data_IF_739892280583
#
_entry.id   IF_739892280583
#
_cell.length_a   1.000
_cell.length_b   1.000
_cell.length_c   1.000
_cell.angle_alpha   90.00
_cell.angle_beta   90.00
_cell.angle_gamma   90.00
#
_symmetry.space_group_name_H-M   'P 1'
#
loop_
_entity.id
_entity.type
_entity.pdbx_description
1 polymer ?
#
# COMPACT_ATOMS: atom_id res chain seq x y z
N UNK A 1 -2.06 -16.90 -10.47
CA UNK A 1 -2.67 -15.50 -8.99
C UNK A 1 -1.11 -14.67 -8.95
N UNK A 2 -1.73 -13.07 -9.35
CA UNK A 2 -0.61 -12.35 -9.15
C UNK A 2 0.23 -11.63 -7.78
N UNK A 3 0.90 -13.33 -7.28
CA UNK A 3 1.67 -12.43 -6.24
C UNK A 3 2.32 -11.34 -5.53
N UNK A 4 1.81 -10.21 -6.12
CA UNK A 4 1.88 -9.10 -6.21
C UNK A 4 1.03 -8.20 -6.05
N UNK A 5 -0.65 -8.56 -6.20
CA UNK A 5 -1.43 -8.48 -5.98
C UNK A 5 -1.87 -8.68 -4.70
N UNK A 6 -1.96 -10.36 -4.27
CA UNK A 6 -2.33 -10.86 -2.92
C UNK A 6 -1.70 -10.37 -2.05
N UNK A 7 -0.15 -10.05 -2.03
CA UNK A 7 0.75 -8.96 -1.13
C UNK A 7 0.21 -7.71 -0.61
N UNK A 8 -0.64 -6.90 -1.98
CA UNK A 8 -1.33 -5.35 -1.59
C UNK A 8 -2.27 -5.41 -0.96
N UNK A 9 -2.98 -6.80 -0.97
CA UNK A 9 -4.30 -6.83 -0.43
C UNK A 9 -4.03 -7.05 0.62
N UNK A 10 -3.12 -7.88 1.15
CA UNK A 10 -2.80 -8.26 2.77
C UNK A 10 -2.38 -6.79 3.44
N UNK A 11 -1.92 -5.99 2.52
CA UNK A 11 -1.20 -4.98 3.06
C UNK A 11 -2.01 -3.97 3.63
N UNK A 12 -3.11 -3.58 2.66
CA UNK A 12 -4.18 -3.14 2.55
C UNK A 12 -5.24 -3.48 3.55
N UNK A 13 -5.59 -4.46 4.13
CA UNK A 13 -6.34 -5.07 4.75
C UNK A 13 -5.51 -5.25 5.65
N UNK A 14 -4.61 -5.39 6.62
CA UNK A 14 -3.26 -5.19 7.63
C UNK A 14 -3.91 -3.83 8.29
N UNK A 15 -3.77 -2.35 7.16
CA UNK A 15 -3.80 -1.16 7.69
C UNK A 15 -5.22 -0.58 8.04
N UNK A 16 -6.22 -1.21 7.22
CA UNK A 16 -7.41 -0.94 7.84
C UNK A 16 -7.86 -1.74 9.08
N UNK A 17 -7.48 -2.30 9.56
CA UNK A 17 -7.25 -3.22 10.62
C UNK A 17 -7.11 -2.45 11.70
N UNK A 18 -5.94 -2.54 11.52
CA UNK A 18 -4.93 -1.42 12.41
C UNK A 18 -5.58 -0.06 12.61
N UNK A 19 -6.24 0.80 11.86
CA UNK A 19 -6.43 1.96 11.57
C UNK A 19 -7.60 2.06 12.21
N UNK A 20 -8.39 0.43 12.44
CA UNK A 20 -9.67 1.14 13.17
C UNK A 20 -9.94 1.13 14.61
N UNK A 21 -8.21 0.77 15.07
CA UNK A 21 -8.48 1.19 16.59
C UNK A 21 -7.81 2.52 17.04
N UNK A 22 -7.46 2.99 16.01
CA UNK A 22 -6.31 4.76 16.11
C UNK A 22 -7.38 5.96 16.34
N UNK A 23 -6.72 6.50 17.00
CA UNK A 23 -7.56 7.92 17.09
C UNK A 23 -7.44 8.70 15.20
N UNK A 24 -8.13 9.34 15.56
CA UNK A 24 -8.37 9.94 13.90
C UNK A 24 -7.60 11.18 13.34
N UNK A 25 -6.14 11.14 13.85
CA UNK A 25 -5.41 11.70 12.52
C UNK A 25 -4.44 10.55 11.89
N UNK A 26 -4.06 9.69 13.27
CA UNK A 26 -3.03 8.32 12.35
C UNK A 26 -4.13 7.80 11.57
N UNK A 27 -5.78 7.54 12.03
CA UNK A 27 -6.68 6.72 11.14
C UNK A 27 -7.03 7.29 9.84
N UNK A 28 -6.83 8.94 9.98
CA UNK A 28 -7.46 9.27 8.44
C UNK A 28 -6.30 8.86 7.47
N UNK A 29 -4.90 9.37 8.07
CA UNK A 29 -3.89 9.44 7.29
C UNK A 29 -3.34 7.78 6.27
N UNK A 30 -3.65 7.06 7.61
CA UNK A 30 -3.56 5.57 7.44
C UNK A 30 -4.51 5.12 6.38
N UNK A 31 -5.93 5.42 6.41
CA UNK A 31 -7.25 5.10 5.71
C UNK A 31 -6.76 5.42 4.28
N UNK A 32 -6.35 6.75 3.93
CA UNK A 32 -6.14 7.34 2.81
C UNK A 32 -4.83 6.73 2.21
N UNK A 33 -3.65 6.55 2.83
CA UNK A 33 -2.70 5.54 2.55
C UNK A 33 -3.31 4.12 1.46
N UNK A 34 -3.99 3.58 2.32
CA UNK A 34 -4.48 1.98 2.10
C UNK A 34 -5.54 2.65 0.77
N UNK A 35 -6.72 3.29 0.53
CA UNK A 35 -6.71 3.70 -0.42
C UNK A 35 -6.19 3.99 -1.53
N UNK A 36 -5.27 5.17 -1.57
CA UNK A 36 -4.54 5.00 -2.79
C UNK A 36 -3.56 4.38 -3.32
N UNK A 37 -2.92 3.02 -2.20
CA UNK A 37 -2.78 1.79 -2.46
C UNK A 37 -3.80 0.55 -3.42
N UNK A 38 -5.21 0.97 -3.15
CA UNK A 38 -6.00 0.19 -3.72
C UNK A 38 -6.25 0.45 -5.00
N UNK A 39 -6.85 1.75 -5.22
CA UNK A 39 -6.77 2.13 -6.78
C UNK A 39 -5.91 1.63 -7.36
N UNK A 40 -4.45 1.39 -7.12
CA UNK A 40 -3.54 0.50 -7.79
C UNK A 40 -3.68 -0.94 -8.25
N UNK A 41 -4.37 -1.65 -7.24
CA UNK A 41 -4.40 -2.75 -7.44
C UNK A 41 -4.97 -3.69 -8.85
N UNK A 42 -5.47 -3.43 -9.65
CA UNK A 42 -5.89 -4.08 -10.81
C UNK A 42 -4.92 -3.36 -12.00
N UNK A 43 -3.87 -2.42 -11.49
CA UNK A 43 -3.33 -2.01 -12.53
C UNK A 43 -2.28 -3.26 -12.93
N UNK A 44 -1.51 -3.17 -14.43
CA UNK A 44 -0.90 -4.05 -15.10
C UNK A 44 0.21 -4.01 -14.00
N UNK A 45 0.82 -3.12 -13.65
CA UNK A 45 1.91 -2.72 -12.48
C UNK A 45 1.97 -4.13 -11.74
N UNK A 46 0.96 -4.26 -10.88
CA UNK A 46 0.67 -5.36 -9.86
C UNK A 46 0.28 -6.51 -10.54
N UNK A 47 0.29 -6.80 -11.87
CA UNK A 47 -0.30 -8.20 -12.26
C UNK A 47 1.40 -8.97 -13.37
N UNK A 48 1.85 -7.83 -13.07
CA UNK A 48 3.22 -8.27 -13.81
C UNK A 48 4.35 -8.30 -12.58
N UNK A 49 5.40 -8.92 -12.95
CA UNK A 49 6.86 -9.20 -11.84
C UNK A 49 7.00 -7.76 -11.33
N UNK A 50 6.64 -6.41 -11.98
CA UNK A 50 7.64 -5.26 -11.66
C UNK A 50 7.21 -4.67 -9.90
N UNK A 51 5.63 -4.42 -10.16
CA UNK A 51 5.08 -4.67 -9.15
C UNK A 51 5.52 -5.00 -7.81
N UNK A 52 5.80 -6.38 -7.79
CA UNK A 52 6.70 -7.41 -6.64
C UNK A 52 7.08 -6.62 -5.56
N UNK A 53 7.96 -5.71 -6.12
CA UNK A 53 8.84 -5.72 -4.52
C UNK A 53 8.31 -4.34 -4.17
N UNK A 54 7.09 -3.83 -4.53
CA UNK A 54 6.72 -2.26 -3.99
C UNK A 54 5.40 -3.31 -3.46
N UNK A 55 4.85 -4.34 -3.96
CA UNK A 55 4.37 -4.80 -3.07
C UNK A 55 4.37 -5.71 -1.58
N UNK A 56 5.40 -6.25 -1.99
CA UNK A 56 6.36 -6.54 -0.39
C UNK A 56 6.74 -5.46 0.35
N UNK A 57 7.40 -4.31 -0.01
CA UNK A 57 7.38 -3.30 0.87
C UNK A 57 6.28 -2.94 1.37
N UNK A 58 4.96 -2.59 1.14
CA UNK A 58 4.09 -1.81 1.22
C UNK A 58 3.42 -2.88 2.56
N UNK A 59 3.63 -4.54 2.31
CA UNK A 59 3.63 -5.69 3.17
C UNK A 59 4.20 -5.28 4.30
N UNK A 60 5.63 -5.22 4.26
CA UNK A 60 6.59 -5.67 5.25
C UNK A 60 6.20 -3.59 6.12
N UNK A 61 5.82 -2.87 5.47
CA UNK A 61 5.60 -1.77 6.15
C UNK A 61 4.36 -1.17 6.89
N UNK A 62 3.10 -2.24 6.22
CA UNK A 62 2.26 -2.56 7.12
C UNK A 62 2.13 -3.44 8.25
N UNK A 63 2.92 -4.06 8.30
CA UNK A 63 3.32 -5.17 9.37
C UNK A 63 3.69 -4.54 10.48
N UNK A 64 4.50 -3.47 10.13
CA UNK A 64 5.49 -2.97 11.09
C UNK A 64 4.51 -1.66 11.79
N UNK A 65 3.18 -0.95 11.23
CA UNK A 65 2.21 -0.47 11.49
C UNK A 65 1.25 -1.06 12.42
N UNK A 66 0.89 -2.40 12.07
CA UNK A 66 0.38 -3.13 12.79
C UNK A 66 1.13 -3.63 14.40
N UNK A 67 2.61 -3.79 14.40
CA UNK A 67 2.81 -4.09 15.30
C UNK A 67 3.39 -2.69 16.35
N UNK A 68 3.27 -1.45 15.63
CA UNK A 68 3.39 -0.22 16.41
C UNK A 68 3.05 1.13 15.33
N UNK A 69 1.59 1.24 15.53
CA UNK A 69 0.83 2.52 14.69
C UNK A 69 1.69 3.73 15.58
N UNK A 70 1.99 4.21 14.90
CA UNK A 70 2.99 5.62 14.75
C UNK A 70 2.78 6.66 14.05
N UNK A 71 2.85 8.08 14.18
CA UNK A 71 3.69 8.82 12.74
C UNK A 71 4.55 8.68 12.10
N UNK A 72 5.56 8.02 12.38
CA UNK A 72 6.77 7.28 11.39
C UNK A 72 6.09 6.32 10.50
N UNK A 73 5.46 5.39 11.28
CA UNK A 73 4.87 4.40 10.32
C UNK A 73 3.91 4.59 9.34
N UNK A 74 3.10 5.90 9.96
CA UNK A 74 2.17 6.15 9.01
C UNK A 74 2.93 7.10 7.78
N UNK A 75 3.44 7.69 8.16
CA UNK A 75 4.33 8.46 6.83
C UNK A 75 5.74 7.74 5.82
N UNK A 76 5.94 6.44 6.54
CA UNK A 76 6.35 5.09 6.18
C UNK A 76 4.98 4.24 4.76
N UNK A 77 4.25 4.65 5.60
CA UNK A 77 2.79 3.80 4.40
C UNK A 77 2.33 5.31 3.54
N UNK A 78 2.57 6.35 3.79
CA UNK A 78 2.15 7.10 2.68
C UNK A 78 3.14 7.45 2.13
N UNK A 79 4.94 7.16 2.54
CA UNK A 79 5.37 6.75 0.94
C UNK A 79 5.96 6.07 0.42
N UNK A 80 5.32 5.01 0.94
CA UNK A 80 5.25 3.23 -0.24
C UNK A 80 4.14 3.79 -0.92
N UNK A 81 2.99 4.47 -0.28
CA UNK A 81 1.91 4.52 -1.07
C UNK A 81 2.39 5.68 -2.12
N UNK A 82 3.07 7.15 -1.98
CA UNK A 82 3.55 7.63 -3.41
C UNK A 82 4.06 6.72 -4.28
N UNK A 83 5.68 6.37 -3.45
CA UNK A 83 5.78 5.73 -4.57
C UNK A 83 5.30 4.40 -6.03
N UNK A 84 4.48 3.46 -5.19
CA UNK A 84 3.22 3.21 -6.08
C UNK A 84 2.65 4.16 -6.96
N UNK A 85 2.72 5.30 -6.73
CA UNK A 85 1.22 5.89 -7.79
C UNK A 85 2.27 6.26 -8.35
N UNK A 86 3.61 7.07 -8.31
CA UNK A 86 4.82 7.44 -9.27
C UNK A 86 4.69 6.06 -9.86
N UNK A 87 5.00 4.88 -9.59
CA UNK A 87 5.54 3.74 -10.51
C UNK A 87 4.12 2.84 -11.70
N UNK A 88 3.34 3.22 -10.62
CA UNK A 88 2.26 2.61 -11.15
C UNK A 88 1.43 3.32 -12.85
N UNK A 89 1.38 4.44 -12.64
CA UNK A 89 1.18 5.63 -13.41
C UNK A 89 2.22 5.92 -14.61
N UNK A 90 3.64 5.10 -14.41
CA UNK A 90 4.54 5.63 -15.33
C UNK A 90 4.04 5.14 -17.02
N UNK A 91 4.51 6.17 -17.81
CA UNK A 91 4.12 5.68 -19.41
C UNK A 91 5.33 4.46 -19.73
N UNK A 92 4.31 3.33 -20.13
CA UNK A 92 4.81 2.31 -19.84
C UNK A 92 4.22 1.10 -19.21
N UNK A 93 3.92 1.43 -17.99
CA UNK A 93 2.84 0.06 -17.09
C UNK A 93 1.09 0.17 -17.23
N UNK A 94 0.85 1.23 -17.93
CA UNK A 94 -0.36 1.62 -18.60
C UNK A 94 -0.77 0.40 -19.88
N UNK A 95 -1.08 -0.41 -20.25
CA UNK A 95 -1.62 -1.23 -21.58
C UNK A 95 -2.89 0.20 -22.29
N UNK A 96 -2.04 0.94 -23.55
CA UNK A 96 -2.60 0.87 -23.98
C UNK A 96 -3.37 -0.12 -25.25
#
# INVERSE_FOLDING_TARGET
>A
MARAQDQLDEAIGIIRETAAGLADDLKGRSEAAASAMEIHREKFFFQSLTGLPFAVKANKIAKAFATSASDATVGALETVAAEIDDKADAPGTVLT
#
